data_IF_294428582382
#
_entry.id   IF_294428582382
#
_cell.length_a   1.000
_cell.length_b   1.000
_cell.length_c   1.000
_cell.angle_alpha   90.00
_cell.angle_beta   90.00
_cell.angle_gamma   90.00
#
_symmetry.space_group_name_H-M   'P 1'
#
loop_
_entity.id
_entity.type
_entity.pdbx_description
1 polymer ?
#
# COMPACT_ATOMS: atom_id res chain seq x y z
N UNK A 1 47.81 -5.81 -83.08
CA UNK A 1 47.55 -6.11 -81.90
C UNK A 1 46.63 -5.59 -81.21
N UNK A 2 46.23 -4.62 -81.56
CA UNK A 2 45.51 -3.51 -80.78
C UNK A 2 43.94 -3.96 -80.49
N UNK A 3 43.78 -5.04 -81.09
CA UNK A 3 41.69 -5.37 -81.18
C UNK A 3 41.90 -6.45 -79.75
N UNK A 4 42.68 -6.88 -79.13
CA UNK A 4 42.85 -8.00 -77.81
C UNK A 4 42.77 -7.11 -77.09
N UNK A 5 43.71 -6.12 -76.68
CA UNK A 5 43.62 -5.03 -75.48
C UNK A 5 42.19 -4.03 -75.19
N UNK A 6 41.70 -4.33 -76.40
CA UNK A 6 40.13 -3.36 -76.08
C UNK A 6 38.90 -4.68 -75.50
N UNK A 7 39.17 -5.62 -76.25
CA UNK A 7 38.27 -6.72 -75.47
C UNK A 7 38.43 -6.83 -73.99
N UNK A 8 39.76 -6.62 -73.88
CA UNK A 8 39.98 -7.01 -72.47
C UNK A 8 39.64 -5.89 -71.51
N UNK A 9 39.72 -4.84 -72.10
CA UNK A 9 39.38 -3.54 -71.32
C UNK A 9 38.08 -3.42 -71.00
N UNK A 10 36.99 -3.23 -72.07
CA UNK A 10 35.68 -3.99 -72.06
C UNK A 10 34.99 -4.81 -71.51
N UNK A 11 35.96 -5.89 -71.08
CA UNK A 11 35.78 -7.38 -70.19
C UNK A 11 35.54 -6.80 -68.46
N UNK A 12 36.42 -5.88 -68.65
CA UNK A 12 36.85 -5.62 -67.30
C UNK A 12 35.69 -4.80 -67.03
N UNK A 13 35.44 -3.81 -67.68
CA UNK A 13 34.27 -2.46 -67.36
C UNK A 13 33.20 -3.21 -67.21
N UNK A 14 32.78 -4.36 -67.96
CA UNK A 14 31.48 -5.11 -67.69
C UNK A 14 31.27 -5.64 -66.39
N UNK A 15 32.40 -6.16 -66.06
CA UNK A 15 32.16 -7.11 -64.74
C UNK A 15 32.18 -6.39 -63.61
N UNK A 16 32.77 -4.49 -63.47
CA UNK A 16 33.24 -4.29 -62.44
C UNK A 16 31.37 -3.10 -62.44
N UNK A 17 30.85 -3.17 -63.92
CA UNK A 17 29.75 -2.36 -63.93
C UNK A 17 28.77 -4.07 -63.37
N UNK A 18 28.48 -5.33 -63.39
CA UNK A 18 28.02 -6.30 -62.79
C UNK A 18 27.92 -6.39 -61.24
N UNK A 19 29.23 -6.39 -60.98
CA UNK A 19 29.47 -6.65 -59.82
C UNK A 19 29.11 -4.42 -58.84
N UNK A 20 29.33 -3.78 -59.50
CA UNK A 20 28.66 -2.63 -59.02
C UNK A 20 27.21 -2.80 -58.74
N UNK A 21 26.23 -3.33 -59.86
CA UNK A 21 25.04 -3.67 -59.78
C UNK A 21 24.85 -4.67 -58.84
N UNK A 22 25.16 -5.74 -58.32
CA UNK A 22 25.15 -7.14 -57.68
C UNK A 22 25.47 -6.05 -56.19
N UNK A 23 25.97 -5.41 -56.14
CA UNK A 23 26.44 -4.64 -54.56
C UNK A 23 25.06 -3.65 -54.19
N UNK A 24 24.77 -3.46 -55.12
CA UNK A 24 23.21 -1.87 -54.82
C UNK A 24 22.25 -2.96 -55.01
N UNK A 25 22.26 -4.11 -55.30
CA UNK A 25 21.07 -5.00 -55.44
C UNK A 25 20.92 -5.36 -53.87
N UNK A 26 22.35 -6.07 -53.38
CA UNK A 26 22.07 -6.89 -52.22
C UNK A 26 22.54 -5.64 -51.03
N UNK A 27 22.39 -4.49 -51.36
CA UNK A 27 22.13 -3.22 -49.95
C UNK A 27 20.87 -2.35 -50.35
N UNK A 28 20.00 -2.63 -51.54
CA UNK A 28 18.84 -2.53 -51.56
C UNK A 28 17.54 -3.42 -50.61
N UNK A 29 18.20 -5.16 -50.94
CA UNK A 29 17.80 -5.90 -50.44
C UNK A 29 17.90 -5.92 -48.99
N UNK A 30 18.88 -5.59 -48.31
CA UNK A 30 19.54 -5.55 -46.95
C UNK A 30 18.80 -3.94 -46.16
N UNK A 31 18.48 -3.07 -47.27
CA UNK A 31 17.77 -2.18 -46.29
C UNK A 31 15.97 -2.39 -46.33
N UNK A 32 15.66 -3.24 -47.29
CA UNK A 32 14.49 -3.92 -47.58
C UNK A 32 13.73 -4.47 -46.05
N UNK A 33 14.69 -5.19 -46.15
CA UNK A 33 14.86 -6.01 -44.86
C UNK A 33 14.53 -5.58 -43.00
N UNK A 34 15.92 -4.61 -43.33
CA UNK A 34 15.66 -3.78 -42.18
C UNK A 34 14.54 -2.83 -42.08
N UNK A 35 14.10 -2.01 -43.05
CA UNK A 35 12.75 -1.23 -42.95
C UNK A 35 11.87 -2.18 -42.45
N UNK A 36 11.17 -3.57 -42.84
CA UNK A 36 10.44 -4.60 -42.32
C UNK A 36 10.53 -4.85 -41.36
N UNK A 37 11.58 -4.51 -40.87
CA UNK A 37 12.04 -5.49 -39.22
C UNK A 37 11.63 -4.26 -38.18
N UNK A 38 11.74 -3.05 -38.79
CA UNK A 38 11.61 -1.93 -37.86
C UNK A 38 10.23 -1.39 -37.88
N UNK A 39 9.65 -1.54 -39.05
CA UNK A 39 8.05 -1.18 -39.20
C UNK A 39 7.53 -2.50 -38.00
N UNK A 40 7.48 -3.65 -38.33
CA UNK A 40 6.99 -4.79 -37.16
C UNK A 40 7.56 -4.24 -36.22
N UNK A 41 8.70 -3.88 -35.71
CA UNK A 41 8.54 -3.40 -34.06
C UNK A 41 8.50 -2.54 -33.57
N UNK A 42 7.64 -1.63 -34.90
CA UNK A 42 7.05 -0.03 -34.34
C UNK A 42 5.32 -0.83 -34.40
N UNK A 43 4.91 -1.63 -35.13
CA UNK A 43 3.39 -1.67 -34.79
C UNK A 43 3.64 -2.56 -34.18
N UNK A 44 4.24 -3.94 -33.06
CA UNK A 44 4.40 -4.49 -31.66
C UNK A 44 4.33 -3.28 -30.55
N UNK A 45 5.35 -2.57 -30.83
CA UNK A 45 5.44 -1.59 -29.70
C UNK A 45 3.89 -0.39 -29.39
N UNK A 46 3.23 -0.09 -30.77
CA UNK A 46 2.29 0.67 -30.97
C UNK A 46 0.84 -0.65 -30.49
N UNK A 47 0.78 -0.99 -30.53
CA UNK A 47 -0.28 -2.22 -30.37
C UNK A 47 0.10 -2.34 -28.84
N UNK A 48 1.40 -2.47 -28.12
CA UNK A 48 0.95 -2.81 -26.72
C UNK A 48 0.89 -1.41 -26.03
N UNK A 49 1.34 -0.46 -26.59
CA UNK A 49 1.03 0.95 -25.69
C UNK A 49 -0.91 1.21 -26.01
N UNK A 50 -1.58 0.49 -26.97
CA UNK A 50 -2.70 0.56 -27.15
C UNK A 50 -3.24 -0.26 -26.46
N UNK A 51 -2.95 -1.72 -26.00
CA UNK A 51 -3.71 -2.75 -24.77
C UNK A 51 -3.52 -1.98 -23.44
N UNK A 52 -1.66 -1.35 -23.23
CA UNK A 52 -1.85 -0.51 -22.02
C UNK A 52 -3.01 0.42 -22.06
N UNK A 53 -2.98 1.53 -22.78
CA UNK A 53 -3.64 2.33 -22.68
C UNK A 53 -5.55 1.96 -21.92
N UNK A 54 -5.57 0.92 -22.99
CA UNK A 54 -7.08 -0.31 -22.88
C UNK A 54 -7.16 -0.42 -21.86
N UNK A 55 -5.90 -1.20 -20.78
CA UNK A 55 -6.15 -2.17 -19.56
C UNK A 55 -6.52 -1.03 -18.67
N UNK A 56 -5.20 0.40 -18.69
CA UNK A 56 -5.57 2.08 -17.58
C UNK A 56 -6.86 2.36 -18.13
N UNK A 57 -7.68 2.26 -18.90
CA UNK A 57 -9.04 3.29 -19.43
C UNK A 57 -9.64 2.05 -18.25
N UNK A 58 -9.75 0.90 -18.51
CA UNK A 58 -10.87 -0.36 -18.09
C UNK A 58 -10.78 -0.49 -16.45
N UNK A 59 -9.10 -0.34 -16.41
CA UNK A 59 -9.51 0.05 -14.77
C UNK A 59 -9.67 1.32 -13.92
N UNK A 60 -9.57 2.30 -15.08
CA UNK A 60 -10.05 3.05 -14.29
C UNK A 60 -11.85 3.29 -13.69
N UNK A 61 -12.46 2.77 -14.93
CA UNK A 61 -13.77 2.46 -15.09
C UNK A 61 -14.15 1.67 -14.47
N UNK A 62 -13.22 0.14 -14.23
CA UNK A 62 -14.07 -0.47 -13.06
C UNK A 62 -14.21 0.17 -11.42
N UNK A 63 -12.83 0.63 -11.41
CA UNK A 63 -12.82 1.84 -9.80
C UNK A 63 -13.84 2.93 -10.32
N UNK A 64 -14.40 3.59 -10.91
CA UNK A 64 -15.51 4.35 -11.33
C UNK A 64 -16.83 3.50 -10.75
N UNK A 65 -17.31 2.85 -11.29
CA UNK A 65 -18.29 1.95 -11.25
C UNK A 65 -18.34 1.05 -9.90
N UNK A 66 -17.36 0.95 -8.88
CA UNK A 66 -17.29 0.19 -7.54
C UNK A 66 -17.60 1.36 -6.81
N UNK A 67 -17.35 2.73 -7.24
CA UNK A 67 -17.28 3.79 -6.67
C UNK A 67 -18.85 4.46 -6.62
N UNK A 68 -19.35 4.26 -7.96
CA UNK A 68 -21.27 4.61 -8.01
C UNK A 68 -21.51 3.44 -7.75
N UNK A 69 -21.38 2.39 -7.65
CA UNK A 69 -21.62 1.62 -6.79
C UNK A 69 -22.21 2.02 -5.08
N UNK A 70 -21.25 2.15 -4.45
CA UNK A 70 -20.92 2.34 -3.55
C UNK A 70 -22.06 3.58 -2.89
N UNK A 71 -21.64 4.58 -3.79
CA UNK A 71 -22.68 5.84 -3.67
C UNK A 71 -24.10 5.63 -3.79
N UNK A 72 -24.41 4.56 -4.38
CA UNK A 72 -25.91 4.43 -4.60
C UNK A 72 -26.41 2.96 -3.68
N UNK A 73 -25.82 2.38 -3.12
CA UNK A 73 -26.05 1.49 -1.87
C UNK A 73 -25.86 2.38 -0.67
N UNK A 74 -25.35 3.69 -0.68
CA UNK A 74 -24.94 4.20 0.41
C UNK A 74 -25.80 5.61 0.39
N UNK A 75 -27.07 5.87 -0.07
CA UNK A 75 -28.01 6.54 -0.75
C UNK A 75 -27.37 8.40 -0.47
N UNK A 76 -26.59 8.18 -1.66
CA UNK A 76 -25.50 9.54 -2.04
C UNK A 76 -24.53 9.88 -1.65
N UNK A 77 -24.14 9.01 -0.11
CA UNK A 77 -23.00 9.64 0.54
C UNK A 77 -21.76 8.44 0.73
N UNK A 78 -20.77 9.31 0.16
CA UNK A 78 -19.34 8.47 -0.12
C UNK A 78 -18.38 9.38 0.38
N UNK A 79 -17.32 9.21 1.78
CA UNK A 79 -16.66 9.66 2.38
C UNK A 79 -15.77 8.59 2.66
N UNK A 80 -14.20 8.87 1.90
CA UNK A 80 -13.17 7.99 1.99
C UNK A 80 -11.74 8.70 2.92
N UNK A 81 -11.39 8.34 3.92
CA UNK A 81 -10.43 9.73 4.94
C UNK A 81 -9.51 8.76 5.46
N UNK A 82 -7.78 9.01 5.13
CA UNK A 82 -6.96 8.00 5.86
C UNK A 82 -6.85 8.85 6.88
N UNK A 83 -6.88 8.48 7.93
CA UNK A 83 -6.61 9.04 9.97
C UNK A 83 -5.64 8.20 10.44
N UNK A 84 -4.74 9.09 11.64
CA UNK A 84 -3.96 8.31 12.51
C UNK A 84 -4.78 7.50 13.40
N UNK A 85 -4.67 6.47 13.60
CA UNK A 85 -5.38 5.87 14.87
C UNK A 85 -4.74 6.43 16.01
N UNK A 86 -5.46 6.36 17.14
CA UNK A 86 -5.23 6.91 18.41
C UNK A 86 -6.05 6.10 19.65
N UNK A 87 -5.32 5.55 20.61
CA UNK A 87 -6.45 5.11 21.34
C UNK A 87 -7.15 6.08 22.77
N UNK A 88 -8.20 5.47 22.57
CA UNK A 88 -8.75 6.47 23.87
C UNK A 88 -9.09 5.86 25.03
N UNK A 89 -9.39 6.32 26.46
CA UNK A 89 -9.02 6.09 27.61
C UNK A 89 -10.73 5.40 27.82
N UNK A 90 -10.82 4.63 28.14
CA UNK A 90 -12.29 3.79 28.32
C UNK A 90 -13.10 4.44 29.46
N UNK A 91 -12.35 5.26 30.30
CA UNK A 91 -12.77 6.01 32.02
C UNK A 91 -13.54 7.43 30.94
N UNK A 92 -13.39 8.15 29.69
CA UNK A 92 -13.40 9.42 29.24
C UNK A 92 -15.16 8.31 28.62
N UNK A 93 -15.33 7.41 27.73
CA UNK A 93 -16.16 6.97 27.21
C UNK A 93 -17.59 6.28 28.18
N UNK A 94 -17.20 5.82 29.03
CA UNK A 94 -17.87 5.09 30.87
C UNK A 94 -18.43 6.29 31.29
N UNK A 95 -17.89 7.35 31.74
CA UNK A 95 -18.17 8.69 32.64
C UNK A 95 -19.19 9.51 31.86
N UNK A 96 -19.36 9.03 30.41
CA UNK A 96 -20.77 9.70 29.88
C UNK A 96 -22.16 8.68 29.96
N UNK A 97 -22.19 7.80 30.68
CA UNK A 97 -23.22 7.02 31.09
C UNK A 97 -23.78 6.33 29.53
N UNK A 98 -23.15 6.24 29.12
CA UNK A 98 -23.14 5.32 27.25
C UNK A 98 -23.09 3.81 27.79
N UNK A 99 -23.76 3.37 27.87
CA UNK A 99 -23.77 1.68 28.05
C UNK A 99 -23.38 1.09 26.58
N UNK A 100 -23.23 1.73 25.78
CA UNK A 100 -22.84 1.13 24.46
C UNK A 100 -21.90 2.12 23.75
N UNK A 101 -20.91 2.52 24.42
CA UNK A 101 -19.57 2.96 23.92
C UNK A 101 -18.21 2.52 23.28
N UNK A 102 -18.41 1.00 23.69
CA UNK A 102 -17.36 0.07 23.11
C UNK A 102 -16.74 0.50 22.07
N UNK A 103 -18.00 0.44 20.64
CA UNK A 103 -17.57 0.13 19.29
C UNK A 103 -18.01 1.76 18.84
N UNK A 104 -17.66 2.80 19.39
CA UNK A 104 -17.80 4.18 18.95
C UNK A 104 -16.84 4.67 18.73
N UNK A 105 -16.03 5.37 18.26
CA UNK A 105 -15.02 5.85 17.63
C UNK A 105 -15.65 7.76 17.43
N UNK A 106 -14.34 8.42 17.95
CA UNK A 106 -14.31 9.86 17.98
C UNK A 106 -13.28 10.13 16.17
N UNK A 107 -14.24 10.86 15.13
CA UNK A 107 -13.09 11.52 14.07
C UNK A 107 -13.21 13.14 14.20
N UNK A 108 -12.50 13.68 13.53
CA UNK A 108 -12.53 15.29 13.71
C UNK A 108 -13.68 16.17 12.91
N UNK A 109 -13.70 16.73 13.19
CA UNK A 109 -14.41 18.00 12.94
C UNK A 109 -14.80 17.99 11.48
N UNK A 110 -13.59 18.48 10.47
CA UNK A 110 -13.55 18.55 8.92
C UNK A 110 -13.96 17.16 8.19
N UNK A 111 -14.11 16.17 9.21
CA UNK A 111 -15.00 14.53 8.53
C UNK A 111 -16.44 14.96 8.84
N UNK A 112 -16.64 15.68 9.64
CA UNK A 112 -18.31 16.06 10.35
C UNK A 112 -18.96 17.53 9.23
N UNK A 113 -17.69 18.24 8.97
CA UNK A 113 -18.01 19.01 7.87
C UNK A 113 -18.50 18.40 6.54
N UNK A 114 -17.61 17.64 6.39
CA UNK A 114 -17.66 16.87 4.92
C UNK A 114 -19.20 15.83 4.62
N UNK A 115 -19.20 15.04 6.16
CA UNK A 115 -20.61 14.16 6.35
C UNK A 115 -21.79 15.85 5.66
N UNK A 116 -21.76 16.40 6.59
CA UNK A 116 -22.96 17.53 6.78
C UNK A 116 -23.29 17.84 5.42
N UNK A 117 -22.29 18.24 4.64
CA UNK A 117 -22.31 18.71 3.57
C UNK A 117 -23.16 18.12 2.16
N UNK A 118 -22.63 16.32 2.93
CA UNK A 118 -23.35 15.45 1.70
C UNK A 118 -24.67 14.68 2.86
N UNK A 119 -25.06 15.84 3.41
CA UNK A 119 -26.66 15.88 4.16
C UNK A 119 -26.60 14.11 4.35
N UNK A 120 -25.78 13.48 5.15
CA UNK A 120 -25.20 12.18 5.84
C UNK A 120 -26.20 11.69 6.94
N UNK A 121 -26.56 12.96 7.29
CA UNK A 121 -27.34 12.71 9.27
C UNK A 121 -29.32 12.70 8.74
N UNK A 122 -29.39 12.84 7.81
CA UNK A 122 -30.73 12.56 7.18
C UNK A 122 -30.84 10.64 7.06
N UNK A 123 -30.14 10.11 6.29
CA UNK A 123 -29.79 8.49 6.50
C UNK A 123 -29.82 7.53 7.52
N UNK A 124 -29.72 8.33 8.92
CA UNK A 124 -30.00 7.90 10.04
C UNK A 124 -28.50 7.58 10.76
N UNK A 125 -28.48 6.50 11.32
CA UNK A 125 -27.12 6.31 12.53
C UNK A 125 -25.55 5.53 11.63
N UNK A 126 -24.94 6.58 11.70
CA UNK A 126 -23.58 6.90 10.49
C UNK A 126 -22.75 5.70 11.32
N UNK A 127 -22.41 4.70 10.23
CA UNK A 127 -21.47 3.90 10.72
C UNK A 127 -20.52 3.92 9.49
N UNK A 128 -19.25 3.50 9.54
CA UNK A 128 -18.15 3.48 9.33
C UNK A 128 -17.59 2.04 9.29
N UNK A 129 -16.92 1.84 7.66
CA UNK A 129 -15.72 0.75 7.60
C UNK A 129 -14.49 1.61 7.59
N UNK A 130 -13.86 0.62 8.93
CA UNK A 130 -12.42 0.89 9.27
C UNK A 130 -11.56 -0.17 8.53
N UNK A 131 -10.61 0.55 7.53
CA UNK A 131 -9.52 -0.66 7.14
C UNK A 131 -8.05 0.03 7.64
N UNK A 132 -7.69 -0.80 7.74
CA UNK A 132 -5.83 -1.32 7.67
C UNK A 132 -5.34 -1.55 6.90
N UNK A 133 -3.77 -0.76 6.87
CA UNK A 133 -3.00 -0.95 5.80
C UNK A 133 -2.91 -2.30 5.39
N UNK A 134 -3.25 -3.41 6.67
CA UNK A 134 -2.64 -4.91 6.62
C UNK A 134 -3.70 -5.67 6.20
N UNK A 135 -4.90 -4.87 5.69
CA UNK A 135 -6.31 -5.52 4.89
C UNK A 135 -7.19 -6.04 5.90
N UNK A 136 -6.84 -5.50 7.55
CA UNK A 136 -7.94 -6.05 8.84
C UNK A 136 -9.15 -4.46 8.40
N UNK A 137 -10.60 -5.24 8.68
CA UNK A 137 -11.44 -4.18 8.63
C UNK A 137 -12.23 -5.12 9.57
N UNK A 138 -12.97 -3.48 9.95
CA UNK A 138 -14.14 -3.75 10.77
C UNK A 138 -14.96 -2.49 10.83
N UNK A 139 -16.10 -2.40 11.45
CA UNK A 139 -17.13 -1.31 11.44
C UNK A 139 -17.51 -0.94 12.69
N UNK A 140 -17.40 0.39 12.44
CA UNK A 140 -17.72 0.88 14.53
C UNK A 140 -18.76 2.23 13.62
N UNK A 141 -19.56 2.35 14.70
CA UNK A 141 -20.40 3.98 14.71
C UNK A 141 -19.11 5.45 15.42
N UNK A 142 -20.30 6.08 14.75
CA UNK A 142 -19.20 7.49 15.42
C UNK A 142 -20.29 8.05 16.50
N UNK A 143 -19.34 8.64 17.80
CA UNK A 143 -19.60 9.04 18.74
C UNK A 143 -20.03 10.63 18.91
N UNK A 144 -18.85 11.25 18.88
CA UNK A 144 -18.70 12.59 18.36
C UNK A 144 -17.77 12.93 17.32
N UNK A 145 -17.65 14.58 16.81
CA UNK A 145 -16.68 15.25 15.93
C UNK A 145 -15.42 16.17 16.83
N UNK A 146 -14.84 15.38 17.64
CA UNK A 146 -14.19 16.30 18.34
C UNK A 146 -12.69 15.71 18.43
N UNK A 147 -12.32 14.94 17.56
CA UNK A 147 -10.69 14.31 17.59
C UNK A 147 -10.10 16.09 17.21
N UNK A 148 -8.59 15.41 17.46
CA UNK A 148 -7.82 16.66 16.40
C UNK A 148 -7.71 16.16 15.23
N UNK A 149 -7.39 17.08 14.31
CA UNK A 149 -7.48 16.77 12.72
C UNK A 149 -6.35 15.92 12.62
N UNK A 150 -6.76 14.89 11.45
CA UNK A 150 -6.08 13.86 11.14
C UNK A 150 -5.70 12.59 11.80
N UNK A 151 -6.61 12.41 13.36
CA UNK A 151 -6.41 11.32 14.15
C UNK A 151 -8.27 11.19 14.25
N UNK A 152 -7.87 9.53 14.48
CA UNK A 152 -9.16 8.84 14.78
C UNK A 152 -9.09 8.27 16.12
N UNK A 153 -9.39 8.70 17.10
CA UNK A 153 -9.62 8.24 18.58
C UNK A 153 -10.71 7.08 18.84
N UNK A 154 -9.90 6.08 18.97
CA UNK A 154 -10.27 4.60 19.02
C UNK A 154 -10.12 3.53 20.26
N UNK A 155 -11.85 3.48 20.87
CA UNK A 155 -12.14 2.59 21.76
C UNK A 155 -11.13 1.24 21.72
N UNK A 156 -10.37 0.35 22.57
CA UNK A 156 -9.44 -0.71 22.65
C UNK A 156 -10.21 -2.02 22.29
N UNK A 157 -11.38 -2.01 22.12
CA UNK A 157 -12.11 -2.96 21.57
C UNK A 157 -12.02 -2.76 20.19
N UNK A 158 -12.19 -1.68 19.44
CA UNK A 158 -12.23 -1.65 18.06
C UNK A 158 -10.67 -1.74 17.49
N UNK A 159 -9.58 -1.68 18.46
CA UNK A 159 -8.10 -1.50 18.18
C UNK A 159 -7.64 -3.27 18.15
N UNK A 160 -8.42 -3.75 19.42
CA UNK A 160 -8.49 -5.00 19.53
C UNK A 160 -8.64 -6.15 17.93
N UNK A 161 -9.83 -5.70 17.33
CA UNK A 161 -10.28 -6.01 16.56
C UNK A 161 -9.50 -5.59 15.13
N UNK A 162 -8.69 -4.56 14.87
CA UNK A 162 -8.17 -4.45 13.90
C UNK A 162 -6.55 -4.71 14.15
N UNK A 163 -6.09 -4.41 14.96
CA UNK A 163 -4.51 -5.46 15.09
C UNK A 163 -4.08 -6.09 16.11
N UNK A 164 -6.04 -6.96 16.81
CA UNK A 164 -5.05 -8.29 17.88
C UNK A 164 -5.04 -7.98 19.36
N UNK A 165 -4.83 -8.79 19.90
CA UNK A 165 -4.62 -8.98 21.18
C UNK A 165 -3.58 -8.05 21.96
N UNK A 166 -2.16 -7.11 21.11
CA UNK A 166 -1.16 -7.28 21.13
C UNK A 166 -0.62 -5.88 20.79
N UNK A 167 -2.25 -5.37 20.64
CA UNK A 167 -1.71 -3.68 20.00
C UNK A 167 -2.39 -3.04 21.92
N UNK A 168 -1.05 -3.13 22.19
CA UNK A 168 -0.74 -1.92 23.21
C UNK A 168 -0.42 -1.24 23.08
N UNK A 169 -0.81 -0.10 23.10
CA UNK A 169 -0.49 1.56 22.87
C UNK A 169 1.20 1.21 22.62
N UNK A 170 2.09 2.08 21.92
CA UNK A 170 3.33 2.67 21.66
C UNK A 170 4.04 3.19 23.05
N UNK A 171 3.03 3.58 23.46
CA UNK A 171 3.26 5.08 24.63
C UNK A 171 3.39 4.33 25.97
N UNK A 172 3.01 2.58 26.17
CA UNK A 172 2.93 2.11 27.39
C UNK A 172 4.34 1.62 28.02
N UNK A 173 4.97 1.95 26.69
CA UNK A 173 6.24 1.55 27.05
C UNK A 173 8.01 2.28 27.64
N UNK A 174 7.18 3.57 28.00
CA UNK A 174 8.10 4.61 28.67
C UNK A 174 8.08 4.84 30.13
N UNK A 175 7.68 3.49 30.99
CA UNK A 175 7.67 3.61 32.76
C UNK A 175 9.41 3.38 32.76
N UNK A 176 10.12 4.53 32.58
CA UNK A 176 11.50 4.50 33.57
C UNK A 176 12.24 3.14 34.21
N UNK A 177 13.03 3.25 33.12
CA UNK A 177 14.65 3.03 32.69
C UNK A 177 15.39 3.64 34.05
N UNK A 178 14.83 3.57 35.40
CA UNK A 178 15.43 4.31 36.49
C UNK A 178 15.39 3.08 37.55
N UNK A 179 16.74 2.13 37.00
CA UNK A 179 17.43 1.76 38.25
C UNK A 179 18.72 1.35 37.84
N UNK A 180 20.00 2.04 38.38
CA UNK A 180 20.94 2.22 38.43
C UNK A 180 21.73 0.32 39.47
N UNK A 181 22.80 0.27 38.43
CA UNK A 181 23.48 -0.64 39.29
C UNK A 181 24.05 -1.43 38.26
N UNK A 182 25.04 -1.54 37.70
CA UNK A 182 26.76 -1.53 37.78
C UNK A 182 27.09 -2.82 37.95
N UNK A 183 27.97 -3.06 36.81
CA UNK A 183 29.08 -4.08 37.01
C UNK A 183 29.00 -5.08 38.38
N UNK A 184 28.61 -6.30 37.67
CA UNK A 184 29.64 -7.32 38.26
C UNK A 184 31.27 -7.07 38.45
N UNK A 185 32.27 -7.76 38.95
CA UNK A 185 32.79 -8.84 39.25
C UNK A 185 33.47 -9.31 40.58
N UNK A 186 33.08 -10.54 40.83
CA UNK A 186 34.02 -11.79 41.19
C UNK A 186 34.28 -12.24 42.85
N UNK A 187 34.36 -13.24 43.03
CA UNK A 187 34.70 -13.81 44.23
C UNK A 187 34.45 -13.77 45.73
N UNK A 188 33.99 -14.90 46.28
CA UNK A 188 34.48 -14.86 47.70
C UNK A 188 33.48 -16.01 48.50
N UNK A 189 34.22 -17.17 48.44
CA UNK A 189 34.41 -18.32 49.38
C UNK A 189 33.03 -18.75 50.46
N UNK A 190 31.93 -19.66 50.16
CA UNK A 190 32.04 -20.86 51.02
C UNK A 190 30.97 -21.31 51.71
N UNK A 191 30.36 -22.01 52.22
CA UNK A 191 29.90 -22.92 53.27
C UNK A 191 28.77 -23.16 53.54
N UNK A 192 27.71 -24.22 53.01
CA UNK A 192 26.33 -24.24 53.39
C UNK A 192 27.60 -25.57 54.87
N UNK A 193 26.61 -26.23 55.45
CA UNK A 193 24.76 -26.12 55.94
C UNK A 193 24.89 -26.17 57.77
N UNK A 194 23.62 -27.09 58.25
CA UNK A 194 22.84 -27.45 58.01
C UNK A 194 21.56 -27.34 58.84
N UNK A 195 20.33 -27.96 58.13
CA UNK A 195 18.43 -27.76 59.11
C UNK A 195 18.51 -28.20 60.30
N UNK A 196 17.54 -27.72 60.74
CA UNK A 196 16.81 -28.18 62.18
C UNK A 196 15.35 -27.65 61.51
N UNK A 197 14.38 -28.88 61.77
CA UNK A 197 13.48 -29.28 62.25
C UNK A 197 12.29 -28.21 63.39
N UNK A 198 10.97 -28.56 62.19
CA UNK A 198 9.90 -28.76 62.87
C UNK A 198 9.58 -28.46 64.64
N UNK A 199 8.81 -28.09 65.17
CA UNK A 199 7.91 -28.18 65.94
C UNK A 199 6.39 -26.97 66.08
N UNK A 200 5.47 -27.59 65.61
CA UNK A 200 3.71 -27.35 66.44
C UNK A 200 3.89 -28.04 67.61
N UNK A 201 3.06 -27.85 68.45
CA UNK A 201 1.95 -26.99 68.63
C UNK A 201 1.96 -26.57 69.71
N UNK A 202 0.90 -26.21 70.25
CA UNK A 202 0.70 -25.74 72.13
C UNK A 202 -0.50 -24.58 72.43
N UNK A 203 -1.97 -25.02 72.52
CA UNK A 203 -3.24 -24.91 72.97
C UNK A 203 -3.88 -23.55 72.52
#
# INVERSE_FOLDING_TARGET
MFAGELKARQQRLEREQKERAEESKRRAERHRAIAERQRKRQEELEEEKRLRRIEELAAAEKVAQEREELISRNNGVFLETRLRAVATDEELLTGKGIKRAADKIVLPASVGEELMSMDAPKNGAMMFELRTPSGSVTHAGVLEFTAPAGTALLPPKVIRSLWGREARSPWARCKCATRSSRRAPLRGCSRRPPRSRRTAPGR
#
